data_IF_394727770596
#
_entry.id   IF_394727770596
#
_cell.length_a   1.000
_cell.length_b   1.000
_cell.length_c   1.000
_cell.angle_alpha   90.00
_cell.angle_beta   90.00
_cell.angle_gamma   90.00
#
_symmetry.space_group_name_H-M   'P 1'
#
loop_
_entity.id
_entity.type
_entity.pdbx_description
1 polymer ?
#
# COMPACT_ATOMS: atom_id res chain seq x y z
N UNK A 1 1.65 -33.04 115.18
CA UNK A 1 0.52 -33.65 115.67
C UNK A 1 -0.72 -33.37 114.54
N UNK A 2 -1.48 -34.59 114.34
CA UNK A 2 -2.69 -34.57 113.55
C UNK A 2 -3.03 -33.91 112.21
N UNK A 3 -3.10 -35.23 111.14
CA UNK A 3 -3.44 -35.95 110.30
C UNK A 3 -5.04 -35.25 109.95
N UNK A 4 -5.45 -35.48 108.84
CA UNK A 4 -6.81 -35.47 108.45
C UNK A 4 -6.60 -35.28 106.86
N UNK A 5 -6.28 -36.13 105.64
CA UNK A 5 -7.42 -37.14 105.78
C UNK A 5 -8.32 -36.85 104.79
N UNK A 6 -9.01 -37.20 103.48
CA UNK A 6 -9.87 -37.61 102.37
C UNK A 6 -10.03 -36.26 101.82
N UNK A 7 -10.40 -36.40 100.70
CA UNK A 7 -11.20 -37.74 99.55
C UNK A 7 -10.69 -37.96 98.06
N UNK A 8 -10.29 -38.48 97.59
CA UNK A 8 -9.94 -38.72 96.34
C UNK A 8 -11.28 -38.99 95.46
N UNK A 9 -11.73 -38.49 94.47
CA UNK A 9 -13.17 -39.15 93.27
C UNK A 9 -11.99 -38.90 92.45
N UNK A 10 -11.81 -40.21 91.69
CA UNK A 10 -11.07 -40.22 90.71
C UNK A 10 -12.25 -40.58 89.10
N UNK A 11 -12.23 -39.40 88.12
CA UNK A 11 -13.11 -39.52 87.47
C UNK A 11 -12.10 -40.26 86.05
N UNK A 12 -12.73 -41.53 85.97
CA UNK A 12 -11.91 -42.54 84.48
C UNK A 12 -12.95 -41.89 83.15
N UNK A 13 -12.81 -40.70 82.53
CA UNK A 13 -12.60 -40.16 81.29
C UNK A 13 -12.49 -41.60 80.24
N UNK A 14 -13.36 -42.28 79.72
CA UNK A 14 -12.82 -43.54 79.02
C UNK A 14 -13.34 -42.27 77.67
N UNK A 15 -12.62 -41.71 77.12
CA UNK A 15 -12.33 -41.40 75.56
C UNK A 15 -12.15 -42.49 75.04
N UNK A 16 -12.72 -43.14 74.22
CA UNK A 16 -12.24 -43.43 72.95
C UNK A 16 -12.36 -42.76 71.97
N UNK A 17 -11.26 -41.85 71.09
CA UNK A 17 -11.55 -40.87 69.66
C UNK A 17 -12.05 -42.03 69.19
N UNK A 18 -12.82 -42.60 68.23
CA UNK A 18 -13.06 -42.95 67.30
C UNK A 18 -12.97 -41.41 66.08
N UNK A 19 -11.57 -41.73 65.92
CA UNK A 19 -10.91 -40.82 64.62
C UNK A 19 -11.33 -41.15 64.14
N UNK A 20 -12.44 -40.58 63.24
CA UNK A 20 -13.31 -40.83 62.20
C UNK A 20 -12.17 -39.60 61.30
N UNK A 21 -11.33 -40.51 60.63
CA UNK A 21 -10.25 -39.88 59.57
C UNK A 21 -11.27 -38.78 58.84
N UNK A 22 -11.54 -37.62 58.91
CA UNK A 22 -12.23 -37.31 57.95
C UNK A 22 -10.92 -37.04 56.92
N UNK A 23 -11.68 -37.61 55.42
CA UNK A 23 -11.37 -37.59 54.39
C UNK A 23 -11.88 -36.49 53.67
N UNK A 24 -11.24 -34.90 54.29
CA UNK A 24 -11.64 -33.43 53.35
C UNK A 24 -11.34 -34.15 52.33
N UNK A 25 -12.19 -34.11 51.32
CA UNK A 25 -11.84 -33.81 49.74
C UNK A 25 -11.11 -33.34 49.46
N UNK A 26 -9.82 -33.77 49.23
CA UNK A 26 -8.91 -32.97 48.45
C UNK A 26 -9.25 -33.47 47.07
N UNK A 27 -9.97 -32.70 46.54
CA UNK A 27 -10.38 -32.15 45.15
C UNK A 27 -8.98 -31.63 44.36
N UNK A 28 -8.48 -32.31 44.17
CA UNK A 28 -7.08 -31.79 43.20
C UNK A 28 -7.43 -30.67 42.48
N UNK A 29 -6.88 -29.55 42.60
CA UNK A 29 -7.08 -28.31 42.85
C UNK A 29 -6.56 -28.09 41.34
N UNK A 30 -7.22 -28.65 40.09
CA UNK A 30 -7.19 -28.19 38.82
C UNK A 30 -6.96 -26.40 39.00
N UNK A 31 -5.87 -26.53 38.21
CA UNK A 31 -5.42 -24.54 38.45
C UNK A 31 -7.11 -23.95 37.96
N UNK A 32 -7.38 -22.95 38.75
CA UNK A 32 -8.27 -22.13 38.54
C UNK A 32 -8.35 -20.88 37.55
N UNK A 33 -8.60 -21.36 36.59
CA UNK A 33 -9.46 -20.12 35.86
C UNK A 33 -9.93 -19.61 36.10
N UNK A 34 -9.21 -18.06 36.26
CA UNK A 34 -9.59 -16.45 36.90
C UNK A 34 -10.50 -16.22 35.43
N UNK A 35 -10.03 -16.40 34.55
CA UNK A 35 -11.06 -15.76 33.19
C UNK A 35 -12.41 -16.21 33.12
N UNK A 36 -12.21 -17.54 33.10
CA UNK A 36 -13.67 -18.55 33.40
C UNK A 36 -14.63 -17.58 34.93
N UNK A 37 -13.88 -17.86 35.53
CA UNK A 37 -14.21 -17.52 36.93
C UNK A 37 -15.60 -15.98 36.65
N UNK A 38 -14.60 -15.00 36.33
CA UNK A 38 -15.37 -13.65 36.01
C UNK A 38 -15.68 -13.29 34.46
N UNK A 39 -16.05 -14.16 33.66
CA UNK A 39 -16.83 -14.20 32.50
C UNK A 39 -16.18 -13.27 31.82
N UNK A 40 -14.50 -13.83 31.82
CA UNK A 40 -13.77 -13.01 30.44
C UNK A 40 -13.23 -14.01 29.26
N UNK A 41 -12.94 -13.40 28.66
CA UNK A 41 -11.87 -13.72 27.36
C UNK A 41 -10.98 -14.42 27.79
N UNK A 42 -10.42 -14.96 27.10
CA UNK A 42 -9.03 -15.20 27.13
C UNK A 42 -8.31 -14.04 27.03
N UNK A 43 -6.99 -14.16 27.38
CA UNK A 43 -5.95 -13.50 27.27
C UNK A 43 -5.52 -13.41 25.71
N UNK A 44 -5.24 -12.37 24.83
CA UNK A 44 -4.54 -12.21 23.61
C UNK A 44 -3.35 -13.41 23.49
N UNK A 45 -3.10 -13.55 22.21
CA UNK A 45 -2.27 -13.97 21.96
C UNK A 45 -0.87 -13.44 21.40
N UNK A 46 -1.65 -12.19 20.78
CA UNK A 46 -0.59 -11.71 19.73
C UNK A 46 0.27 -10.91 20.77
N UNK A 47 1.71 -10.34 20.57
CA UNK A 47 2.90 -10.18 21.07
C UNK A 47 2.72 -8.43 22.23
N UNK A 48 1.79 -7.67 20.83
CA UNK A 48 1.41 -6.57 21.37
C UNK A 48 -0.64 -6.60 21.05
N UNK A 49 -1.78 -6.64 21.93
CA UNK A 49 -2.63 -6.95 21.78
C UNK A 49 -3.26 -5.64 21.92
N UNK A 50 -4.20 -5.46 20.64
CA UNK A 50 -5.38 -3.87 20.83
C UNK A 50 -5.95 -3.64 21.83
N UNK A 51 -6.21 -2.36 22.02
CA UNK A 51 -7.29 -1.96 23.20
C UNK A 51 -8.27 -2.88 23.15
N UNK A 52 -9.07 -3.11 22.21
CA UNK A 52 -9.88 -4.20 21.80
C UNK A 52 -9.67 -5.51 21.92
N UNK A 53 -8.81 -6.09 21.52
CA UNK A 53 -8.30 -7.04 22.08
C UNK A 53 -8.18 -7.41 23.67
N UNK A 54 -7.83 -6.51 24.76
CA UNK A 54 -7.45 -7.07 25.56
C UNK A 54 -8.50 -7.02 26.32
N UNK A 55 -9.21 -6.47 26.13
CA UNK A 55 -11.01 -6.36 26.54
C UNK A 55 -11.89 -7.55 26.03
N UNK A 56 -11.66 -8.29 24.93
CA UNK A 56 -12.54 -9.05 24.19
C UNK A 56 -13.93 -8.38 23.87
N UNK A 57 -13.34 -7.12 23.19
CA UNK A 57 -14.67 -6.41 22.72
C UNK A 57 -15.35 -6.75 21.45
N UNK A 58 -16.19 -7.50 20.68
CA UNK A 58 -16.41 -7.47 19.38
C UNK A 58 -16.77 -6.37 18.29
N UNK A 59 -16.80 -6.32 17.36
CA UNK A 59 -17.42 -5.65 16.38
C UNK A 59 -19.28 -4.75 16.61
N UNK A 60 -20.02 -6.20 17.29
CA UNK A 60 -20.98 -5.77 17.94
C UNK A 60 -20.99 -4.66 19.28
N UNK A 61 -19.82 -5.23 19.73
CA UNK A 61 -19.87 -4.23 21.26
C UNK A 61 -19.40 -2.54 20.73
N UNK A 62 -18.73 -2.26 19.84
CA UNK A 62 -18.51 -0.93 18.79
C UNK A 62 -19.54 -0.17 18.51
N UNK A 63 -20.42 -1.19 18.05
CA UNK A 63 -21.91 -0.26 17.87
C UNK A 63 -23.26 -0.09 19.16
N UNK A 64 -22.62 -0.36 20.13
CA UNK A 64 -23.49 -0.02 20.95
C UNK A 64 -23.01 1.69 21.48
N UNK A 65 -24.06 1.96 22.61
CA UNK A 65 -24.08 3.67 22.56
C UNK A 65 -22.80 4.36 23.54
N UNK A 66 -22.58 5.04 23.71
CA UNK A 66 -21.31 5.66 24.49
C UNK A 66 -21.02 5.10 25.59
N UNK A 67 -22.52 5.37 26.44
CA UNK A 67 -22.38 5.07 27.83
C UNK A 67 -22.91 3.16 28.01
N UNK A 68 -23.32 3.07 27.23
CA UNK A 68 -23.61 1.19 27.24
C UNK A 68 -22.45 0.41 27.21
N UNK A 69 -21.37 1.08 26.46
CA UNK A 69 -20.05 0.35 26.25
C UNK A 69 -18.98 0.79 27.27
N UNK A 70 -19.22 2.03 27.96
CA UNK A 70 -18.50 2.87 28.93
C UNK A 70 -18.70 1.50 30.27
N UNK A 71 -20.12 0.97 30.60
CA UNK A 71 -20.59 0.03 31.74
C UNK A 71 -19.61 -1.39 31.43
N UNK A 72 -20.31 -1.64 30.11
CA UNK A 72 -19.44 -3.00 29.48
C UNK A 72 -17.51 -2.79 29.98
N UNK A 73 -17.14 -1.59 29.05
CA UNK A 73 -15.70 -1.33 29.66
C UNK A 73 -15.46 -1.25 30.94
N UNK A 74 -16.13 -0.83 31.98
CA UNK A 74 -16.16 -0.48 33.26
C UNK A 74 -16.04 -1.99 33.64
N UNK A 75 -16.96 -2.47 33.41
CA UNK A 75 -17.11 -4.20 34.55
C UNK A 75 -15.46 -4.63 33.70
N UNK A 76 -15.31 -5.25 32.61
CA UNK A 76 -14.39 -6.23 31.83
C UNK A 76 -13.18 -5.40 32.64
N UNK A 77 -12.85 -3.63 33.09
CA UNK A 77 -11.47 -3.49 33.62
C UNK A 77 -12.29 -3.82 35.04
N UNK A 78 -12.71 -3.70 35.57
CA UNK A 78 -12.47 -4.30 37.51
C UNK A 78 -12.23 -5.47 37.88
N UNK A 79 -12.92 -6.21 36.64
CA UNK A 79 -12.71 -8.17 36.62
C UNK A 79 -11.17 -8.22 36.21
N UNK A 80 -10.52 -7.57 34.89
CA UNK A 80 -9.70 -7.52 34.84
C UNK A 80 -8.08 -6.93 35.86
N UNK A 81 -8.36 -5.88 36.46
CA UNK A 81 -7.97 -5.70 37.82
C UNK A 81 -8.13 -6.54 38.76
N UNK A 82 -8.81 -7.14 38.97
CA UNK A 82 -8.88 -8.42 40.03
C UNK A 82 -7.68 -9.28 40.00
N UNK A 83 -7.93 -9.89 38.95
CA UNK A 83 -6.82 -10.72 38.21
C UNK A 83 -5.38 -10.46 38.37
N UNK A 84 -5.50 -9.13 37.45
CA UNK A 84 -3.91 -8.88 37.30
C UNK A 84 -2.85 -7.53 38.28
N UNK A 85 -3.78 -7.24 39.08
CA UNK A 85 -3.36 -6.29 40.18
C UNK A 85 -1.65 -6.57 40.89
N UNK A 86 -0.33 -5.91 41.06
CA UNK A 86 0.24 -6.57 42.00
C UNK A 86 0.20 -7.19 42.75
N UNK A 87 -0.82 -6.30 43.85
CA UNK A 87 -0.73 -6.69 44.70
C UNK A 87 -1.59 -8.00 45.11
N UNK A 88 -1.92 -8.84 44.16
CA UNK A 88 -3.04 -9.80 44.08
C UNK A 88 -2.04 -10.96 44.45
N UNK A 89 -2.19 -12.45 45.60
CA UNK A 89 -1.36 -13.23 45.52
C UNK A 89 -2.10 -14.19 44.78
N UNK A 90 -2.44 -13.97 43.32
CA UNK A 90 -3.37 -14.82 42.88
C UNK A 90 -2.23 -15.38 41.54
N UNK A 91 -2.56 -16.67 41.65
CA UNK A 91 -1.17 -17.24 41.23
C UNK A 91 -2.06 -17.66 39.47
N UNK A 92 -1.57 -17.60 38.47
CA UNK A 92 -2.03 -17.30 37.04
C UNK A 92 -0.92 -17.95 36.51
N UNK A 93 -2.09 -19.23 35.96
CA UNK A 93 -1.40 -19.96 34.80
C UNK A 93 -0.82 -19.71 33.56
N UNK A 94 0.08 -19.63 32.89
CA UNK A 94 0.21 -19.08 31.43
C UNK A 94 1.57 -20.10 31.15
N UNK A 95 1.09 -20.88 30.18
CA UNK A 95 2.06 -21.41 29.44
C UNK A 95 2.45 -23.09 29.89
N UNK A 96 1.87 -23.55 30.74
CA UNK A 96 2.36 -24.38 31.64
C UNK A 96 2.70 -24.20 33.03
N UNK A 97 2.92 -22.71 33.41
CA UNK A 97 3.89 -22.25 34.42
C UNK A 97 3.09 -21.00 35.26
N UNK A 98 3.37 -20.92 35.97
CA UNK A 98 2.90 -19.95 36.79
C UNK A 98 3.42 -18.40 36.37
N UNK A 99 2.65 -17.41 35.61
CA UNK A 99 3.18 -16.44 35.77
C UNK A 99 3.78 -15.63 36.36
N UNK A 100 5.51 -14.95 35.57
CA UNK A 100 6.13 -14.53 36.81
C UNK A 100 5.48 -12.79 36.72
N UNK A 101 5.71 -12.11 37.89
CA UNK A 101 5.33 -11.10 38.67
C UNK A 101 5.59 -9.86 37.72
N UNK A 102 6.63 -9.42 36.60
CA UNK A 102 7.09 -8.78 35.59
C UNK A 102 6.54 -8.77 34.56
N UNK A 103 5.73 -10.04 34.49
CA UNK A 103 4.81 -10.34 32.67
C UNK A 103 3.19 -10.05 34.11
N UNK A 104 2.97 -10.38 34.72
CA UNK A 104 1.98 -9.50 35.34
C UNK A 104 1.45 -8.27 35.60
N UNK A 105 2.60 -7.83 35.94
CA UNK A 105 2.57 -5.73 35.68
C UNK A 105 2.84 -5.77 34.47
N UNK A 106 3.12 -6.26 33.56
CA UNK A 106 3.11 -5.56 32.44
C UNK A 106 1.99 -5.65 31.74
N UNK A 107 1.15 -6.67 32.19
CA UNK A 107 -0.59 -7.25 31.47
C UNK A 107 -1.28 -6.05 31.95
N UNK A 108 -1.04 -5.68 33.47
CA UNK A 108 -1.39 -4.82 33.90
C UNK A 108 -1.25 -3.60 33.73
N UNK A 109 0.13 -2.95 33.22
CA UNK A 109 -0.05 -1.82 32.58
C UNK A 109 -0.74 -1.70 31.59
N UNK A 110 -0.54 -2.57 30.48
CA UNK A 110 -1.71 -2.80 29.43
C UNK A 110 -2.91 -2.73 29.43
N UNK A 111 -3.60 -3.22 30.46
CA UNK A 111 -5.36 -2.82 30.78
C UNK A 111 -5.35 -1.44 31.34
N UNK A 112 -4.51 -0.62 32.05
CA UNK A 112 -4.38 0.78 32.20
C UNK A 112 -4.64 1.29 31.26
N UNK A 113 -3.49 1.28 30.21
CA UNK A 113 -3.58 2.34 29.30
C UNK A 113 -4.87 1.80 28.14
N UNK A 114 -5.21 0.68 28.20
CA UNK A 114 -6.63 0.27 27.43
C UNK A 114 -7.61 0.97 27.50
N UNK A 115 -7.42 0.68 28.83
CA UNK A 115 -9.04 1.40 29.56
C UNK A 115 -8.93 2.74 29.22
N UNK A 116 -7.60 3.34 29.56
CA UNK A 116 -7.70 5.20 29.50
C UNK A 116 -7.75 5.75 27.83
N UNK A 117 -7.21 4.39 27.12
CA UNK A 117 -7.73 4.97 25.10
C UNK A 117 -9.22 4.75 25.33
N UNK A 118 -10.20 3.71 25.62
CA UNK A 118 -11.21 3.29 25.14
C UNK A 118 -12.47 4.25 25.69
N UNK A 119 -11.66 4.34 27.62
CA UNK A 119 -12.99 4.83 28.23
C UNK A 119 -13.50 6.51 27.68
N UNK A 120 -12.47 7.07 27.06
CA UNK A 120 -12.84 8.65 26.56
C UNK A 120 -13.38 8.32 25.16
N UNK A 121 -14.97 8.95 24.91
CA UNK A 121 -15.08 9.14 23.01
C UNK A 121 -13.75 9.68 22.10
N UNK A 122 -13.19 10.68 22.52
CA UNK A 122 -12.08 11.11 21.67
C UNK A 122 -10.91 10.02 21.50
N UNK A 123 -10.36 9.86 22.83
CA UNK A 123 -9.06 9.37 22.22
C UNK A 123 -9.53 7.47 21.44
N UNK A 124 -10.73 7.55 22.24
CA UNK A 124 -11.33 6.01 21.28
C UNK A 124 -11.31 6.03 19.97
N UNK A 125 -11.79 7.40 19.44
CA UNK A 125 -12.18 7.70 17.82
C UNK A 125 -10.48 7.94 17.59
N UNK A 126 -9.66 8.40 18.23
CA UNK A 126 -7.94 8.75 17.84
C UNK A 126 -7.39 7.36 17.52
N UNK A 127 -7.51 6.77 18.67
CA UNK A 127 -6.74 5.21 18.22
C UNK A 127 -7.69 4.31 17.48
N UNK A 128 -9.20 4.24 16.86
CA UNK A 128 -9.73 4.37 15.60
C UNK A 128 -8.85 4.53 14.33
N UNK A 129 -9.13 5.81 14.48
CA UNK A 129 -8.35 6.31 13.45
C UNK A 129 -6.68 5.24 13.09
N UNK A 130 -5.99 5.12 14.34
CA UNK A 130 -5.01 5.04 14.29
C UNK A 130 -4.36 3.71 13.70
N UNK A 131 -5.74 2.62 14.30
CA UNK A 131 -5.39 1.21 13.92
C UNK A 131 -5.96 0.81 12.66
N UNK A 132 -6.89 1.76 12.16
CA UNK A 132 -7.41 1.66 10.85
C UNK A 132 -6.50 2.46 9.46
N UNK A 133 -5.54 3.31 9.83
CA UNK A 133 -4.95 3.57 9.28
C UNK A 133 -3.65 2.67 8.82
N UNK A 134 -4.25 2.09 7.20
CA UNK A 134 -3.15 0.99 6.35
C UNK A 134 -2.65 2.19 4.71
N UNK A 135 -2.11 1.16 4.25
CA UNK A 135 -1.61 1.91 2.79
C UNK A 135 -2.49 1.56 2.31
N UNK A 136 -3.64 0.66 2.36
CA UNK A 136 -4.78 -0.35 1.24
C UNK A 136 -5.87 0.88 1.81
N UNK A 137 -5.85 1.60 2.65
CA UNK A 137 -7.02 2.45 2.96
C UNK A 137 -6.82 3.93 2.62
N UNK A 138 -5.48 4.30 2.02
CA UNK A 138 -5.63 5.30 1.20
C UNK A 138 -6.02 5.52 0.05
N UNK A 139 -7.50 5.94 0.12
CA UNK A 139 -8.78 6.89 -0.97
C UNK A 139 -7.71 7.44 -1.51
N UNK A 140 -8.49 7.49 -3.08
CA UNK A 140 -7.98 8.21 -3.70
C UNK A 140 -7.87 9.84 -3.77
N UNK A 141 -7.25 10.02 -3.72
CA UNK A 141 -6.79 11.65 -3.30
C UNK A 141 -6.96 12.05 -4.53
N UNK A 142 -7.99 12.88 -4.60
CA UNK A 142 -8.21 13.61 -5.93
C UNK A 142 -7.67 15.11 -5.81
N UNK A 143 -6.00 15.00 -6.09
CA UNK A 143 -5.39 16.38 -6.56
C UNK A 143 -6.22 17.33 -7.14
N UNK A 144 -7.17 16.62 -8.13
CA UNK A 144 -7.31 17.44 -9.27
C UNK A 144 -8.26 18.79 -9.09
N UNK A 145 -8.48 20.02 -8.11
CA UNK A 145 -9.06 21.09 -8.07
C UNK A 145 -10.27 21.24 -7.28
N UNK A 146 -10.56 19.00 -6.61
CA UNK A 146 -12.06 19.49 -6.14
C UNK A 146 -12.29 20.12 -4.68
N UNK A 147 -13.32 20.79 -4.25
CA UNK A 147 -13.89 21.03 -2.89
C UNK A 147 -13.26 20.63 -1.63
N UNK A 148 -12.78 21.65 -1.04
CA UNK A 148 -12.55 20.68 0.28
C UNK A 148 -13.06 19.73 1.20
N UNK A 149 -13.15 18.35 0.69
CA UNK A 149 -14.21 17.74 1.57
C UNK A 149 -13.77 17.25 2.68
N UNK A 150 -14.40 16.66 3.88
CA UNK A 150 -14.01 15.75 5.17
C UNK A 150 -13.09 14.60 4.22
N UNK A 151 -13.56 13.62 3.38
CA UNK A 151 -12.82 12.90 2.72
C UNK A 151 -11.50 13.47 2.60
N UNK A 152 -11.31 14.24 1.41
CA UNK A 152 -10.16 14.70 1.18
C UNK A 152 -9.40 15.06 2.34
N UNK A 153 -9.49 15.55 3.40
CA UNK A 153 -9.05 15.83 4.53
C UNK A 153 -8.70 14.62 5.24
N UNK A 154 -9.52 13.72 5.59
CA UNK A 154 -8.96 12.45 6.03
C UNK A 154 -8.07 11.29 5.13
N UNK A 155 -7.76 11.64 3.59
CA UNK A 155 -7.23 11.00 2.86
C UNK A 155 -5.67 11.92 3.04
N UNK A 156 -5.61 13.29 3.05
CA UNK A 156 -4.69 13.80 3.32
C UNK A 156 -3.84 13.61 4.29
N UNK A 157 -4.58 13.67 5.88
CA UNK A 157 -4.46 12.95 6.90
C UNK A 157 -3.57 11.81 7.29
N UNK A 158 -4.06 10.54 6.29
CA UNK A 158 -3.96 9.52 6.15
C UNK A 158 -1.98 9.50 5.53
N UNK A 159 -2.56 10.01 4.47
CA UNK A 159 -1.11 9.83 3.89
C UNK A 159 0.03 10.62 4.46
N UNK A 160 -0.24 11.66 5.31
CA UNK A 160 0.73 12.16 6.46
C UNK A 160 1.21 11.34 7.25
N UNK A 161 0.06 10.81 8.08
CA UNK A 161 0.04 9.88 8.64
C UNK A 161 1.31 8.84 8.69
N UNK A 162 1.26 8.45 7.33
CA UNK A 162 2.19 7.28 6.81
C UNK A 162 3.31 8.18 6.60
N UNK A 163 3.73 9.35 5.95
CA UNK A 163 5.17 10.00 5.48
C UNK A 163 5.83 10.32 6.85
N UNK A 164 4.99 11.21 7.75
CA UNK A 164 5.82 11.35 9.06
C UNK A 164 6.47 9.97 10.19
N UNK A 165 4.98 9.44 9.92
CA UNK A 165 5.12 7.86 10.91
C UNK A 165 4.68 8.50 12.34
N UNK A 166 3.40 9.10 12.40
CA UNK A 166 3.04 9.47 13.73
C UNK A 166 2.57 8.39 14.43
N UNK A 167 2.98 7.78 15.97
CA UNK A 167 3.02 7.30 16.83
C UNK A 167 1.38 7.91 17.71
N UNK A 168 0.43 6.78 17.66
CA UNK A 168 -0.68 7.10 18.95
C UNK A 168 0.42 7.71 20.24
N UNK A 169 1.11 6.94 20.85
CA UNK A 169 1.43 7.24 22.18
C UNK A 169 2.09 8.35 22.07
N UNK A 170 2.69 8.83 20.74
CA UNK A 170 3.56 10.38 21.04
C UNK A 170 3.01 11.39 20.51
N UNK A 171 2.00 10.87 19.42
CA UNK A 171 1.11 12.43 18.55
C UNK A 171 -0.35 11.93 18.90
N UNK A 172 -0.76 11.87 20.11
CA UNK A 172 -2.07 11.89 20.46
C UNK A 172 -2.85 12.83 19.99
N UNK A 173 -2.77 14.04 19.49
CA UNK A 173 -2.98 15.39 19.06
C UNK A 173 -3.42 15.08 17.43
N UNK A 174 -2.94 14.34 17.15
CA UNK A 174 -2.19 14.17 15.55
C UNK A 174 -3.81 13.60 15.54
N UNK A 175 -3.78 12.51 16.37
CA UNK A 175 -5.01 11.28 15.77
C UNK A 175 -6.15 11.79 16.45
N UNK A 176 -6.31 12.85 17.37
CA UNK A 176 -7.41 13.65 17.76
C UNK A 176 -8.06 14.61 16.85
N UNK A 177 -6.82 15.47 16.11
CA UNK A 177 -7.26 16.46 15.12
C UNK A 177 -8.40 15.43 14.22
N UNK A 178 -9.57 16.16 14.47
CA UNK A 178 -10.97 15.73 13.74
C UNK A 178 -11.35 16.88 12.64
N UNK A 179 -10.93 18.04 12.46
CA UNK A 179 -10.73 19.11 11.42
C UNK A 179 -9.87 19.44 11.23
N UNK A 180 -9.97 20.39 10.25
CA UNK A 180 -8.54 21.23 9.71
C UNK A 180 -8.77 22.36 10.81
N UNK A 181 -9.42 22.76 11.70
CA UNK A 181 -9.24 23.59 12.74
C UNK A 181 -8.21 22.84 13.74
N UNK A 182 -8.54 21.80 14.40
CA UNK A 182 -7.99 21.07 15.31
C UNK A 182 -6.26 20.89 14.52
N UNK A 183 -6.09 20.36 13.39
CA UNK A 183 -5.18 20.00 12.57
C UNK A 183 -4.09 21.25 12.59
N UNK A 184 -4.83 22.53 12.13
CA UNK A 184 -3.93 23.68 12.45
C UNK A 184 -3.51 24.26 13.24
N UNK A 185 -4.81 24.02 14.49
CA UNK A 185 -4.10 24.07 16.07
C UNK A 185 -2.86 23.45 16.41
N UNK A 186 -3.10 22.24 16.42
CA UNK A 186 -1.95 21.30 16.59
C UNK A 186 -0.60 21.72 15.88
N UNK A 187 -0.91 22.00 14.43
CA UNK A 187 0.33 22.22 13.44
C UNK A 187 1.02 23.81 13.92
N UNK A 188 0.48 24.98 14.55
CA UNK A 188 0.61 26.54 14.37
C UNK A 188 0.79 26.51 16.13
N UNK A 189 0.32 26.14 16.93
CA UNK A 189 -0.14 26.05 17.98
C UNK A 189 -0.93 27.91 18.53
N UNK A 190 -1.57 28.05 17.43
CA UNK A 190 -2.48 29.48 17.19
C UNK A 190 -3.72 28.75 17.23
N UNK A 191 -4.87 30.13 17.50
CA UNK A 191 -6.55 29.48 16.90
C UNK A 191 -6.46 29.51 15.42
N UNK A 192 -7.47 28.89 14.65
CA UNK A 192 -7.66 28.95 13.10
C UNK A 192 -7.71 30.49 12.85
N UNK A 193 -7.52 31.43 11.99
CA UNK A 193 -7.86 32.23 10.95
C UNK A 193 -9.55 32.70 11.26
N UNK A 194 -9.58 33.48 12.14
CA UNK A 194 -11.17 34.02 11.86
C UNK A 194 -11.53 35.05 10.50
N UNK A 195 -12.71 34.54 10.88
CA UNK A 195 -12.68 35.51 8.90
C UNK A 195 -12.83 36.74 8.77
N UNK A 196 -12.23 37.61 10.04
CA UNK A 196 -12.26 38.67 10.02
C UNK A 196 -10.56 38.75 10.26
N UNK A 197 -9.79 38.15 10.20
CA UNK A 197 -8.44 38.19 9.75
C UNK A 197 -8.05 37.46 8.89
N UNK A 198 -8.94 37.31 7.96
CA UNK A 198 -8.36 36.48 6.72
C UNK A 198 -9.18 38.04 5.48
N UNK A 199 -10.67 38.74 6.20
CA UNK A 199 -10.49 39.44 5.51
C UNK A 199 -9.68 40.95 5.46
N UNK A 200 -8.44 41.04 6.78
CA UNK A 200 -7.94 41.89 6.76
C UNK A 200 -6.79 41.38 5.82
N UNK A 201 -6.48 39.92 6.29
CA UNK A 201 -5.12 39.94 5.45
C UNK A 201 -5.51 39.58 4.13
N UNK A 202 -6.73 39.66 3.08
CA UNK A 202 -7.23 39.57 2.04
C UNK A 202 -5.91 39.61 0.67
N UNK A 203 -5.65 40.43 0.50
CA UNK A 203 -4.97 40.81 -0.38
C UNK A 203 -3.49 40.55 -0.37
N UNK A 204 -3.11 40.18 0.89
CA UNK A 204 -1.51 39.77 0.78
C UNK A 204 -1.84 37.83 0.63
N UNK A 205 -2.63 37.54 1.14
CA UNK A 205 -3.09 35.88 0.91
C UNK A 205 -3.22 35.59 -0.76
N UNK A 206 -3.97 36.44 -1.27
CA UNK A 206 -4.76 36.68 -2.77
C UNK A 206 -3.39 36.91 -3.40
N UNK A 207 -2.35 38.10 -3.48
CA UNK A 207 -0.77 37.52 -4.16
C UNK A 207 -0.08 37.02 -3.63
N UNK A 208 -0.23 35.54 -3.01
CA UNK A 208 0.44 34.68 -2.36
C UNK A 208 -0.07 33.94 -3.20
N UNK A 209 -1.52 33.41 -3.55
CA UNK A 209 -2.03 32.48 -4.26
C UNK A 209 -1.89 32.72 -5.36
N UNK A 210 -2.05 33.71 -6.20
CA UNK A 210 -1.59 34.10 -7.44
C UNK A 210 0.15 34.04 -7.82
N UNK A 211 0.89 34.37 -6.77
CA UNK A 211 2.28 33.98 -6.68
C UNK A 211 2.91 32.23 -7.03
N UNK A 212 1.92 31.48 -6.17
CA UNK A 212 2.20 30.01 -6.54
C UNK A 212 1.46 30.06 -7.44
N UNK A 213 0.23 30.24 -8.01
CA UNK A 213 -0.07 29.99 -9.10
C UNK A 213 0.18 30.15 -10.34
N UNK A 214 1.16 31.31 -10.68
CA UNK A 214 1.72 31.55 -12.25
C UNK A 214 3.61 30.78 -11.79
N UNK A 215 4.45 30.32 -10.62
CA UNK A 215 4.87 29.35 -10.59
C UNK A 215 4.83 27.99 -10.86
N UNK A 216 3.57 27.47 -10.75
CA UNK A 216 2.93 26.69 -11.35
C UNK A 216 2.43 26.52 -12.59
N UNK A 217 2.04 27.30 -13.20
CA UNK A 217 2.09 27.65 -14.82
C UNK A 217 2.99 27.48 -15.09
N UNK A 218 4.12 28.70 -15.09
CA UNK A 218 5.08 28.93 -15.35
C UNK A 218 5.85 27.35 -15.33
N UNK A 219 6.32 26.61 -14.55
CA UNK A 219 6.92 25.06 -14.48
C UNK A 219 5.96 24.62 -15.71
N UNK A 220 4.46 24.92 -16.03
CA UNK A 220 4.09 23.84 -16.79
C UNK A 220 4.12 23.81 -18.20
N UNK A 221 4.25 25.13 -18.34
CA UNK A 221 4.39 25.80 -19.53
C UNK A 221 6.28 25.70 -19.95
N UNK A 222 7.22 25.71 -18.77
CA UNK A 222 8.57 25.31 -19.81
C UNK A 222 9.08 23.80 -19.81
N UNK A 223 7.85 22.88 -19.29
CA UNK A 223 7.94 21.56 -19.34
C UNK A 223 7.03 21.42 -20.58
N UNK A 224 6.05 22.09 -21.03
CA UNK A 224 5.10 21.89 -22.92
C UNK A 224 6.33 22.46 -23.54
N UNK A 225 6.94 23.56 -23.66
CA UNK A 225 7.77 24.40 -24.64
C UNK A 225 9.29 23.35 -25.00
N UNK A 226 10.00 22.74 -24.05
CA UNK A 226 10.62 21.70 -23.70
C UNK A 226 10.14 20.49 -25.09
N UNK A 227 9.46 20.03 -24.44
CA UNK A 227 8.61 18.90 -25.02
C UNK A 227 8.41 18.88 -26.70
N UNK A 228 7.38 20.41 -26.90
CA UNK A 228 7.34 20.56 -28.17
C UNK A 228 8.71 21.20 -29.08
N UNK A 229 9.55 21.68 -28.50
CA UNK A 229 10.85 21.88 -29.23
C UNK A 229 11.44 20.44 -29.54
N UNK A 230 11.40 19.69 -28.97
CA UNK A 230 12.31 18.37 -29.48
C UNK A 230 11.22 17.64 -30.39
N UNK A 231 9.93 17.95 -30.45
CA UNK A 231 8.96 16.79 -31.15
C UNK A 231 8.74 18.39 -32.80
N UNK A 232 9.69 19.49 -32.30
CA UNK A 232 9.38 20.47 -33.18
C UNK A 232 10.45 19.99 -34.49
N UNK A 233 12.07 19.67 -33.98
CA UNK A 233 12.88 19.54 -34.21
C UNK A 233 12.81 17.73 -34.84
N UNK A 234 12.53 17.33 -34.47
CA UNK A 234 12.24 15.63 -35.03
C UNK A 234 11.36 15.47 -36.37
N UNK A 235 10.04 16.35 -36.16
CA UNK A 235 8.91 16.61 -37.54
C UNK A 235 9.94 17.55 -38.38
N UNK A 236 10.67 18.26 -38.49
CA UNK A 236 11.88 18.64 -39.22
C UNK A 236 12.84 17.83 -39.85
N UNK A 237 13.55 17.05 -39.04
CA UNK A 237 14.22 15.63 -39.62
C UNK A 237 13.69 14.74 -40.72
N UNK A 238 12.42 14.33 -39.94
CA UNK A 238 11.95 13.53 -40.70
C UNK A 238 11.10 14.21 -42.11
N UNK A 239 10.51 14.70 -41.74
CA UNK A 239 10.28 16.14 -43.44
C UNK A 239 10.81 16.03 -44.49
N UNK A 240 12.71 16.72 -43.83
CA UNK A 240 13.93 17.04 -44.72
C UNK A 240 14.09 15.32 -45.31
N UNK A 241 13.86 13.90 -44.48
CA UNK A 241 14.60 12.75 -44.61
C UNK A 241 13.53 12.41 -45.67
N UNK A 242 12.02 12.29 -45.34
CA UNK A 242 11.27 12.12 -46.29
C UNK A 242 11.23 12.88 -48.15
N UNK A 243 11.60 13.91 -47.71
CA UNK A 243 11.69 15.19 -48.80
C UNK A 243 12.63 14.61 -49.74
N UNK A 244 14.30 14.24 -48.80
CA UNK A 244 15.16 14.08 -49.69
C UNK A 244 14.91 12.59 -50.17
N UNK A 245 14.06 11.55 -49.32
CA UNK A 245 13.93 10.28 -50.16
C UNK A 245 13.09 9.86 -51.17
N UNK A 246 11.93 11.51 -51.46
CA UNK A 246 10.85 11.52 -52.22
C UNK A 246 11.80 12.05 -53.58
N UNK A 247 12.91 13.12 -53.16
CA UNK A 247 13.37 13.53 -54.89
C UNK A 247 14.51 12.73 -55.15
N UNK A 248 14.95 11.41 -54.19
CA UNK A 248 16.00 10.56 -55.07
C UNK A 248 14.77 9.17 -55.51
N UNK A 249 13.66 9.41 -55.26
CA UNK A 249 12.92 8.30 -56.06
C UNK A 249 12.58 9.04 -56.91
N UNK A 250 12.70 10.07 -57.35
CA UNK A 250 11.93 10.97 -58.51
C UNK A 250 13.02 10.96 -59.56
N UNK A 251 14.31 10.90 -59.50
CA UNK A 251 15.47 10.18 -60.09
C UNK A 251 16.18 9.16 -60.15
N UNK A 252 15.20 8.35 -59.91
CA UNK A 252 15.20 6.80 -59.71
C UNK A 252 16.85 6.01 -59.31
N UNK A 253 17.20 6.92 -57.73
CA UNK A 253 18.20 6.96 -57.16
C UNK A 253 19.79 6.76 -58.15
N UNK A 254 19.50 7.50 -59.42
CA UNK A 254 20.35 7.53 -60.03
C UNK A 254 20.89 6.64 -60.74
N UNK A 255 19.63 5.71 -61.09
CA UNK A 255 19.14 4.59 -61.94
C UNK A 255 18.27 5.02 -63.35
N UNK A 256 19.41 5.48 -64.20
CA UNK A 256 18.24 6.00 -65.63
C UNK A 256 17.04 5.34 -65.88
N UNK A 257 16.13 6.26 -67.25
CA UNK A 257 14.75 5.47 -67.42
C UNK A 257 14.81 4.62 -68.63
N UNK A 258 15.66 4.50 -68.96
CA UNK A 258 15.95 3.14 -70.52
C UNK A 258 15.59 2.25 -69.85
N UNK A 259 14.98 1.47 -71.03
CA UNK A 259 14.18 0.07 -70.80
C UNK A 259 15.56 -1.65 -70.44
N UNK A 260 16.51 -0.86 -71.09
CA UNK A 260 18.09 -1.58 -70.25
C UNK A 260 18.02 -0.99 -68.93
N UNK A 261 18.38 0.05 -68.32
CA UNK A 261 18.43 0.43 -66.92
C UNK A 261 17.76 -0.19 -66.09
N UNK A 262 15.86 -0.32 -66.38
CA UNK A 262 14.80 -1.15 -66.05
C UNK A 262 15.20 -2.90 -65.72
N UNK A 263 16.21 -3.04 -67.13
CA UNK A 263 16.38 -4.77 -67.57
C UNK A 263 17.62 -5.11 -65.69
N UNK A 264 18.31 -3.92 -65.94
CA UNK A 264 19.42 -3.93 -65.13
C UNK A 264 19.37 -4.06 -63.79
N UNK A 265 18.32 -2.81 -63.52
CA UNK A 265 17.89 -2.96 -61.74
C UNK A 265 17.21 -4.27 -61.26
N UNK A 266 16.44 -4.43 -62.82
CA UNK A 266 15.64 -6.13 -62.38
C UNK A 266 16.90 -6.90 -61.98
N UNK A 267 18.08 -7.07 -62.68
CA UNK A 267 19.12 -8.15 -62.71
C UNK A 267 19.44 -8.06 -61.26
N UNK A 268 19.88 -6.23 -61.01
CA UNK A 268 20.41 -6.38 -59.53
C UNK A 268 20.03 -6.60 -58.84
N UNK A 269 18.12 -6.32 -58.55
CA UNK A 269 17.28 -6.99 -57.19
C UNK A 269 16.68 -8.43 -57.35
N UNK A 270 17.41 -9.20 -58.91
CA UNK A 270 17.29 -10.54 -58.97
C UNK A 270 18.10 -11.33 -58.08
N UNK A 271 19.33 -10.53 -58.46
CA UNK A 271 21.02 -11.13 -58.12
C UNK A 271 21.10 -11.23 -56.20
N UNK A 272 20.05 -9.79 -55.86
CA UNK A 272 20.27 -9.72 -54.25
C UNK A 272 19.25 -10.50 -53.45
N UNK A 273 17.99 -10.78 -54.05
CA UNK A 273 17.10 -11.67 -53.04
C UNK A 273 17.50 -13.35 -53.99
N UNK A 274 18.18 -13.41 -54.26
CA UNK A 274 18.75 -15.02 -55.04
C UNK A 274 19.89 -15.53 -54.41
N UNK A 275 20.95 -14.54 -53.74
CA UNK A 275 21.77 -14.28 -53.10
C UNK A 275 21.53 -13.95 -52.01
N UNK A 276 20.40 -13.86 -50.98
CA UNK A 276 19.86 -13.93 -50.18
C UNK A 276 18.98 -15.69 -49.71
N UNK A 277 18.44 -15.95 -50.94
CA UNK A 277 17.83 -16.98 -50.51
C UNK A 277 19.31 -18.16 -50.73
N UNK A 278 19.94 -17.96 -51.16
CA UNK A 278 21.21 -18.91 -52.22
C UNK A 278 22.41 -19.24 -50.28
N UNK A 279 22.39 -17.85 -49.86
CA UNK A 279 22.85 -18.02 -48.02
C UNK A 279 21.88 -18.87 -47.27
N UNK A 280 20.43 -18.88 -47.47
CA UNK A 280 19.34 -19.28 -46.55
C UNK A 280 19.42 -21.29 -46.98
N UNK A 281 19.89 -21.24 -48.00
CA UNK A 281 19.15 -23.04 -48.55
C UNK A 281 20.41 -23.72 -49.08
N UNK A 282 21.64 -23.36 -48.85
CA UNK A 282 22.74 -24.33 -49.07
C UNK A 282 22.89 -24.97 -50.60
N UNK A 283 21.72 -24.85 -51.41
CA UNK A 283 21.93 -25.75 -52.83
C UNK A 283 22.68 -24.98 -53.91
N UNK A 284 23.92 -25.84 -53.86
CA UNK A 284 24.46 -25.91 -55.12
C UNK A 284 23.83 -26.59 -56.49
N UNK A 285 23.45 -25.52 -57.24
CA UNK A 285 22.32 -25.70 -58.53
C UNK A 285 23.12 -24.58 -59.67
N UNK A 286 23.19 -25.23 -60.53
CA UNK A 286 23.90 -24.86 -61.80
C UNK A 286 24.59 -23.22 -62.19
N UNK A 287 25.42 -23.17 -63.19
CA UNK A 287 26.06 -22.00 -62.82
C UNK A 287 24.96 -20.96 -64.20
N UNK A 288 24.12 -19.95 -63.33
CA UNK A 288 23.55 -19.29 -63.84
C UNK A 288 24.24 -18.15 -64.80
N UNK A 289 23.66 -17.93 -66.06
CA UNK A 289 23.85 -17.20 -67.27
C UNK A 289 24.18 -15.97 -67.16
N UNK A 290 25.29 -16.01 -67.76
CA UNK A 290 26.07 -14.32 -66.66
C UNK A 290 25.25 -12.95 -67.78
N UNK A 291 25.56 -12.21 -66.61
CA UNK A 291 24.27 -10.91 -66.92
C UNK A 291 24.28 -10.41 -68.40
N UNK A 292 25.84 -10.14 -69.05
CA UNK A 292 26.01 -9.85 -70.58
C UNK A 292 25.56 -10.97 -71.15
N UNK A 293 25.38 -12.25 -71.10
CA UNK A 293 24.92 -12.91 -71.85
C UNK A 293 22.87 -12.83 -71.78
N UNK A 294 22.67 -12.59 -70.76
CA UNK A 294 20.64 -12.23 -70.83
C UNK A 294 21.00 -10.91 -71.40
N UNK A 295 21.69 -9.72 -71.32
CA UNK A 295 21.79 -8.40 -72.11
C UNK A 295 21.73 -9.27 -73.39
N UNK A 296 23.24 -9.43 -73.34
CA UNK A 296 23.14 -9.99 -75.49
C UNK A 296 22.01 -10.83 -75.91
N UNK A 297 21.11 -11.37 -75.02
CA UNK A 297 19.98 -12.10 -75.79
C UNK A 297 18.81 -10.95 -75.83
N UNK A 298 18.64 -10.43 -75.01
CA UNK A 298 17.62 -9.49 -75.13
C UNK A 298 17.47 -8.06 -76.54
N UNK A 299 19.35 -8.11 -76.03
CA UNK A 299 19.39 -7.45 -77.41
C UNK A 299 19.19 -7.93 -79.07
N UNK A 300 19.08 -8.80 -78.93
CA UNK A 300 18.97 -10.24 -80.40
C UNK A 300 18.01 -10.27 -80.65
N UNK A 301 17.10 -10.60 -79.29
CA UNK A 301 15.73 -10.74 -79.52
C UNK A 301 14.88 -9.12 -79.76
N UNK A 302 15.31 -8.55 -79.81
CA UNK A 302 15.09 -7.13 -80.25
C UNK A 302 15.32 -6.65 -81.73
N UNK A 303 16.24 -6.79 -82.15
CA UNK A 303 16.88 -7.25 -83.44
C UNK A 303 16.07 -8.01 -84.03
N UNK A 304 15.66 -9.15 -83.63
CA UNK A 304 15.21 -10.02 -84.78
C UNK A 304 13.83 -9.85 -84.74
N UNK A 305 13.09 -8.79 -83.72
CA UNK A 305 11.63 -8.27 -83.63
C UNK A 305 11.45 -7.70 -84.94
N UNK A 306 12.73 -6.27 -84.68
CA UNK A 306 12.66 -4.93 -86.40
C UNK A 306 13.04 -5.36 -87.36
N UNK A 307 13.74 -6.70 -87.69
CA UNK A 307 14.10 -7.26 -88.98
C UNK A 307 12.61 -8.13 -89.67
N UNK A 308 11.51 -8.78 -88.92
CA UNK A 308 10.52 -9.17 -89.05
C UNK A 308 9.39 -8.23 -89.59
N UNK A 309 9.61 -7.29 -88.57
CA UNK A 309 8.38 -6.12 -88.65
C UNK A 309 8.88 -5.35 -90.04
N UNK A 310 9.81 -4.90 -90.06
CA UNK A 310 10.23 -4.34 -91.87
C UNK A 310 10.13 -5.20 -92.94
N UNK A 311 10.39 -6.75 -92.54
CA UNK A 311 10.13 -7.55 -93.71
C UNK A 311 8.50 -7.90 -93.72
N UNK A 312 7.65 -7.53 -93.08
CA UNK A 312 6.20 -7.97 -93.17
C UNK A 312 5.66 -6.77 -94.16
N UNK A 313 6.33 -5.40 -93.56
CA UNK A 313 5.63 -4.04 -94.00
C UNK A 313 6.12 -3.82 -95.63
N UNK A 314 7.08 -5.05 -96.40
CA UNK A 314 7.26 -5.08 -98.13
C UNK A 314 6.59 -5.99 -98.70
N UNK A 315 5.23 -6.77 -98.37
CA UNK A 315 4.68 -7.40 -99.17
C UNK A 315 3.24 -7.66 -98.98
N UNK A 316 2.57 -6.26 -99.28
CA UNK A 316 1.03 -5.44 -99.99
C UNK A 316 1.15 -4.53 -100.42
#
# INVERSE_FOLDING_TARGET
>A
MLSLLQKRIAVTINSNPAISKAHYATASQEPIDHHKRFQLHEWPKSAKPSAYEIFGLTSKDMGMSTLELNKVLKRKYLALVKIYHPDTSLSIQYKGGEMTAEMKRKRFDMIQEAYDILKNPRRRTAYNRYQTTSWDQQGHYSGNGGQWSKENFEAYRRAHAHRTRYNFENDEQFWSASTWQDYYQMKYNRPPPTKEELEKNKYKILFGVIAVGVLGFGLQIMNAIDKTNQYLLETHRLNMKSMKDLNESYDNYGEGYSDADKLRRFLINRRSTMKSKREEEGVEKEPEPSDHELLTKFARKRVDIWDREEGNNGKH
#
